data_IF_242891565241
#
_entry.id   IF_242891565241
#
_cell.length_a   1.000
_cell.length_b   1.000
_cell.length_c   1.000
_cell.angle_alpha   90.00
_cell.angle_beta   90.00
_cell.angle_gamma   90.00
#
_symmetry.space_group_name_H-M   'P 1'
#
loop_
_entity.id
_entity.type
_entity.pdbx_description
1 polymer ?
#
# COMPACT_ATOMS: atom_id res chain seq x y z
N UNK A 1 50.94 21.37 -59.76
CA UNK A 1 50.92 20.10 -59.43
C UNK A 1 50.46 19.69 -57.92
N UNK A 2 49.28 19.77 -57.41
CA UNK A 2 48.47 18.45 -57.10
C UNK A 2 49.11 18.57 -55.78
N UNK A 3 48.26 17.90 -54.62
CA UNK A 3 46.47 18.41 -54.49
C UNK A 3 45.70 19.06 -52.96
N UNK A 4 45.11 19.46 -53.06
CA UNK A 4 43.90 18.41 -52.47
C UNK A 4 44.11 18.28 -50.72
N UNK A 5 43.08 18.34 -49.82
CA UNK A 5 41.58 18.30 -50.10
C UNK A 5 41.10 18.58 -48.05
N UNK A 6 40.44 18.93 -48.00
CA UNK A 6 39.81 19.14 -47.07
C UNK A 6 39.35 18.46 -45.45
N UNK A 7 38.95 19.31 -44.44
CA UNK A 7 37.87 18.77 -43.38
C UNK A 7 38.44 17.77 -43.03
N UNK A 8 38.58 17.60 -41.20
CA UNK A 8 37.13 18.48 -40.11
C UNK A 8 37.75 18.26 -38.62
N UNK A 9 37.28 19.21 -37.89
CA UNK A 9 37.01 19.60 -36.73
C UNK A 9 36.34 18.31 -36.00
N UNK A 10 36.80 18.13 -34.31
CA UNK A 10 36.44 17.14 -33.44
C UNK A 10 35.18 16.39 -33.49
N UNK A 11 34.69 15.28 -33.24
CA UNK A 11 33.41 14.40 -33.11
C UNK A 11 33.19 15.26 -31.97
N UNK A 12 32.15 16.02 -31.70
CA UNK A 12 31.50 16.50 -30.98
C UNK A 12 30.61 15.13 -29.61
N UNK A 13 30.29 15.41 -28.45
CA UNK A 13 29.44 14.69 -27.11
C UNK A 13 28.03 14.54 -27.82
N UNK A 14 27.62 13.62 -27.18
CA UNK A 14 26.70 13.52 -27.43
C UNK A 14 25.80 11.75 -27.51
N UNK A 15 25.85 11.49 -25.65
CA UNK A 15 25.48 10.18 -24.79
C UNK A 15 23.92 10.58 -25.86
N UNK A 16 23.57 9.90 -26.77
CA UNK A 16 21.99 10.03 -26.92
C UNK A 16 21.19 9.51 -25.43
N UNK A 17 20.55 10.67 -25.18
CA UNK A 17 19.48 10.39 -23.98
C UNK A 17 18.36 9.29 -24.28
N UNK A 18 18.73 8.42 -23.33
CA UNK A 18 17.82 6.68 -23.80
C UNK A 18 16.51 7.08 -23.38
N UNK A 19 15.90 7.64 -24.51
CA UNK A 19 14.52 7.99 -24.37
C UNK A 19 13.33 6.71 -23.60
N UNK A 20 13.53 6.60 -22.63
CA UNK A 20 12.35 5.79 -21.90
C UNK A 20 11.31 6.18 -22.48
N UNK A 21 11.00 5.77 -23.70
CA UNK A 21 9.40 5.30 -23.84
C UNK A 21 8.75 5.16 -22.82
N UNK A 22 8.06 6.06 -22.33
CA UNK A 22 7.15 6.08 -20.64
C UNK A 22 5.52 5.57 -21.44
N UNK A 23 5.34 4.51 -22.41
CA UNK A 23 4.05 3.61 -23.04
C UNK A 23 3.74 2.57 -21.80
N UNK A 24 2.82 3.14 -21.11
CA UNK A 24 1.83 2.65 -20.42
C UNK A 24 1.00 3.66 -19.56
N UNK A 25 0.09 4.17 -20.10
CA UNK A 25 -0.85 5.11 -19.35
C UNK A 25 -1.43 3.78 -18.64
N UNK A 26 -1.10 3.65 -17.45
CA UNK A 26 -1.67 3.44 -15.99
C UNK A 26 -1.79 4.52 -15.31
N UNK A 27 -3.06 5.16 -15.64
CA UNK A 27 -3.29 6.56 -15.63
C UNK A 27 -3.19 7.24 -13.64
N UNK A 28 -2.53 7.88 -13.44
CA UNK A 28 -2.47 8.61 -11.98
C UNK A 28 -3.85 8.46 -11.37
N UNK A 29 -5.10 7.80 -11.68
CA UNK A 29 -5.93 7.37 -11.23
C UNK A 29 -6.07 6.99 -9.68
N UNK A 30 -6.86 7.35 -8.92
CA UNK A 30 -6.86 6.81 -7.23
C UNK A 30 -7.28 5.53 -7.23
N UNK A 31 -6.76 5.15 -6.87
CA UNK A 31 -7.18 3.20 -6.80
C UNK A 31 -8.02 3.45 -5.65
N UNK A 32 -9.32 2.43 -5.87
CA UNK A 32 -11.03 1.98 -5.17
C UNK A 32 -11.39 1.06 -5.41
N UNK A 33 -11.17 0.52 -4.31
CA UNK A 33 -11.69 -1.38 -3.95
C UNK A 33 -12.58 -1.38 -3.30
N UNK A 34 -13.70 -2.02 -3.05
CA UNK A 34 -14.39 -2.47 -2.21
C UNK A 34 -14.39 -4.26 -1.94
N UNK A 35 -14.68 -4.45 -0.87
CA UNK A 35 -14.52 -5.79 -0.18
C UNK A 35 -15.99 -6.11 0.10
N UNK A 36 -16.78 -7.19 -0.15
CA UNK A 36 -17.90 -7.59 0.80
C UNK A 36 -17.77 -9.01 0.90
N UNK A 37 -17.02 -10.11 0.46
CA UNK A 37 -16.47 -11.66 1.27
C UNK A 37 -14.95 -11.54 1.11
N UNK A 38 -14.84 -12.88 1.99
CA UNK A 38 -13.43 -13.30 2.17
C UNK A 38 -12.38 -13.01 1.34
N UNK A 39 -12.79 -12.98 -0.44
CA UNK A 39 -11.73 -13.35 -1.15
C UNK A 39 -11.63 -11.38 -1.63
N UNK A 40 -12.63 -10.78 -1.90
CA UNK A 40 -12.72 -9.74 -1.70
C UNK A 40 -11.74 -8.85 -1.09
N UNK A 41 -11.49 -9.39 0.32
CA UNK A 41 -10.90 -8.81 1.30
C UNK A 41 -9.47 -9.24 1.09
N UNK A 42 -9.32 -9.96 0.75
CA UNK A 42 -8.24 -10.93 0.39
C UNK A 42 -7.19 -10.28 -0.82
N UNK A 43 -7.75 -9.85 -1.86
CA UNK A 43 -7.39 -8.73 -2.62
C UNK A 43 -7.08 -7.05 -1.89
N UNK A 44 -7.99 -6.78 -1.18
CA UNK A 44 -7.92 -5.23 -0.46
C UNK A 44 -6.77 -5.57 0.54
N UNK A 45 -6.63 -6.50 1.07
CA UNK A 45 -5.54 -7.42 2.00
C UNK A 45 -3.86 -6.47 1.12
N UNK A 46 -3.87 -7.38 0.25
CA UNK A 46 -2.47 -7.05 -0.94
C UNK A 46 -2.40 -5.80 -0.93
N UNK A 47 -3.79 -5.05 -1.35
CA UNK A 47 -3.68 -3.67 -1.61
C UNK A 47 -2.48 -2.60 -0.62
N UNK A 48 -3.35 -3.21 0.16
CA UNK A 48 -2.28 -2.38 1.44
C UNK A 48 -1.41 -2.91 2.74
N UNK A 49 -0.66 -4.46 2.02
CA UNK A 49 0.21 -4.85 2.67
C UNK A 49 1.31 -3.96 2.96
N UNK A 50 2.15 -3.70 4.01
CA UNK A 50 3.28 -2.82 4.02
C UNK A 50 2.87 -1.22 4.18
N UNK A 51 1.39 -1.32 4.15
CA UNK A 51 1.23 0.04 4.69
C UNK A 51 1.32 0.88 6.45
N UNK A 52 1.66 2.02 6.52
CA UNK A 52 2.02 3.05 7.13
C UNK A 52 0.96 3.44 7.59
N UNK A 53 0.89 3.39 9.06
CA UNK A 53 -0.21 3.87 9.68
C UNK A 53 0.46 4.57 11.07
N UNK A 54 -0.54 5.54 12.08
CA UNK A 54 -0.27 5.32 13.12
C UNK A 54 -1.26 5.39 13.98
N UNK A 55 -1.13 5.22 15.17
CA UNK A 55 -2.17 5.20 16.40
C UNK A 55 -3.52 5.56 16.46
N UNK A 56 -2.98 6.89 16.51
CA UNK A 56 -3.71 8.26 16.02
C UNK A 56 -5.16 8.42 14.93
N UNK A 57 -4.20 7.90 14.14
CA UNK A 57 -5.28 7.39 12.29
C UNK A 57 -6.30 6.85 12.21
N UNK A 58 -6.52 5.80 13.36
CA UNK A 58 -7.21 5.03 13.67
C UNK A 58 -8.17 5.29 14.21
N UNK A 59 -9.96 5.76 13.71
CA UNK A 59 -11.06 6.16 14.42
C UNK A 59 -12.29 4.80 14.34
N UNK A 60 -12.91 4.84 15.21
CA UNK A 60 -14.24 3.85 15.24
C UNK A 60 -15.33 4.93 15.77
N UNK A 61 -15.89 5.07 14.88
CA UNK A 61 -17.23 6.34 15.02
C UNK A 61 -18.66 5.21 15.43
N UNK A 62 -18.44 4.50 16.47
CA UNK A 62 -19.98 3.86 16.74
C UNK A 62 -21.62 3.97 16.78
N UNK A 63 -21.33 5.44 16.80
CA UNK A 63 -22.76 5.81 16.33
C UNK A 63 -23.20 5.24 14.95
N UNK A 64 -21.75 5.62 14.14
CA UNK A 64 -21.94 5.47 12.54
C UNK A 64 -21.86 3.93 12.38
N UNK A 65 -21.57 2.85 13.26
CA UNK A 65 -20.48 1.89 12.90
C UNK A 65 -19.79 1.76 12.09
N UNK A 66 -18.66 2.51 11.95
CA UNK A 66 -17.70 2.32 11.12
C UNK A 66 -16.18 3.39 11.57
N UNK A 67 -15.38 2.31 11.16
CA UNK A 67 -14.28 1.95 11.16
C UNK A 67 -13.73 2.48 10.29
N UNK A 68 -12.31 3.61 10.31
CA UNK A 68 -11.64 4.58 9.32
C UNK A 68 -9.72 4.14 10.13
N UNK A 69 -9.27 4.00 8.61
CA UNK A 69 -7.62 3.94 9.09
C UNK A 69 -7.06 4.52 7.97
N UNK A 70 -6.10 5.52 8.09
CA UNK A 70 -5.93 6.48 7.23
C UNK A 70 -4.24 5.64 7.11
N UNK A 71 -3.99 5.47 5.95
CA UNK A 71 -2.49 4.78 5.84
C UNK A 71 -1.94 5.35 4.74
N UNK A 72 -0.60 5.14 4.78
CA UNK A 72 0.41 5.07 3.37
C UNK A 72 0.26 4.23 3.02
N UNK A 73 -0.21 3.76 1.81
CA UNK A 73 0.34 1.98 1.43
C UNK A 73 1.43 1.99 0.20
N UNK A 74 2.16 0.71 -0.01
CA UNK A 74 2.97 0.97 -1.26
C UNK A 74 1.86 1.15 -2.45
N UNK A 75 2.59 1.56 -4.19
CA UNK A 75 1.75 1.08 -5.09
C UNK A 75 1.96 0.01 -5.22
N UNK A 76 2.14 -1.50 -5.11
CA UNK A 76 1.82 -2.80 -5.71
C UNK A 76 1.81 -3.10 -6.47
N UNK A 77 0.58 -2.01 -7.63
CA UNK A 77 0.19 -2.83 -9.03
C UNK A 77 1.13 -1.56 -9.49
N UNK A 78 1.70 -1.31 -9.36
CA UNK A 78 2.96 0.04 -10.00
C UNK A 78 4.68 -0.56 -10.13
N UNK A 79 5.06 -1.92 -9.29
CA UNK A 79 5.84 -2.79 -9.38
C UNK A 79 6.25 -3.54 -10.47
N UNK A 80 6.95 -3.36 -11.10
CA UNK A 80 6.94 -4.69 -12.19
C UNK A 80 8.34 -5.64 -11.67
N UNK A 81 8.22 -6.20 -10.12
CA UNK A 81 9.49 -6.90 -9.70
C UNK A 81 10.51 -6.57 -9.43
N UNK A 82 11.97 -7.26 -9.93
CA UNK A 82 12.38 -7.45 -9.02
C UNK A 82 13.36 -5.84 -8.60
N UNK A 83 13.91 -6.10 -7.48
CA UNK A 83 14.25 -4.69 -6.88
C UNK A 83 15.80 -4.22 -7.49
N UNK A 84 16.03 -3.19 -8.61
CA UNK A 84 16.81 -2.37 -8.91
C UNK A 84 17.36 -1.94 -8.37
N UNK A 85 18.59 -1.01 -8.50
CA UNK A 85 19.14 0.12 -8.26
C UNK A 85 19.75 0.83 -8.60
N UNK A 86 18.70 1.89 -7.56
CA UNK A 86 17.92 3.46 -7.98
C UNK A 86 17.12 2.95 -8.78
N UNK A 87 15.74 2.18 -8.64
CA UNK A 87 14.44 1.64 -9.32
C UNK A 87 14.12 3.30 -7.78
N UNK A 88 12.70 3.79 -8.33
CA UNK A 88 12.24 4.82 -7.58
C UNK A 88 10.70 4.01 -7.57
N UNK A 89 9.78 4.11 -6.04
CA UNK A 89 8.58 2.95 -5.83
C UNK A 89 8.01 4.28 -5.61
N UNK A 90 6.33 3.74 -5.46
CA UNK A 90 5.46 4.80 -5.41
C UNK A 90 4.86 4.62 -3.88
N UNK A 91 4.42 5.68 -2.82
CA UNK A 91 3.39 5.42 -1.85
C UNK A 91 2.29 6.37 -1.90
N UNK A 92 1.08 6.14 -1.70
CA UNK A 92 -0.06 7.20 -1.60
C UNK A 92 -0.86 6.80 -0.55
N UNK A 93 -1.44 8.04 -0.09
CA UNK A 93 -2.11 8.18 1.07
C UNK A 93 -3.73 7.69 0.79
N UNK A 94 -4.22 6.91 1.49
CA UNK A 94 -5.59 5.94 1.38
C UNK A 94 -6.20 6.16 2.32
N UNK A 95 -7.55 5.63 2.42
CA UNK A 95 -8.55 5.80 4.01
C UNK A 95 -8.77 4.45 3.53
N UNK A 96 -8.77 3.51 4.29
CA UNK A 96 -9.31 2.33 4.12
C UNK A 96 -10.41 2.27 5.69
N UNK A 97 -11.68 2.01 5.13
CA UNK A 97 -13.04 2.32 6.12
C UNK A 97 -14.04 0.74 6.10
N UNK A 98 -14.35 0.34 7.20
CA UNK A 98 -14.90 -0.60 7.56
C UNK A 98 -16.63 -0.38 7.98
N UNK A 99 -17.50 -0.42 7.39
CA UNK A 99 -19.28 -0.14 7.33
C UNK A 99 -19.49 -1.31 9.06
N UNK A 100 -20.27 -1.63 9.16
CA UNK A 100 -21.61 -2.13 9.86
C UNK A 100 -20.32 -2.66 11.22
N UNK A 101 -19.07 -2.04 11.31
CA UNK A 101 -18.55 -2.51 12.70
C UNK A 101 -19.56 -2.03 13.99
N UNK A 102 -19.98 -3.05 14.59
CA UNK A 102 -20.29 -3.56 16.25
C UNK A 102 -19.77 -3.11 17.02
N UNK A 103 -18.07 -3.29 17.09
CA UNK A 103 -17.11 -3.01 18.26
C UNK A 103 -15.78 -3.33 17.79
N UNK A 104 -14.78 -2.74 18.48
CA UNK A 104 -13.30 -3.09 18.14
C UNK A 104 -12.58 -3.16 19.36
N UNK A 105 -11.75 -4.09 19.03
CA UNK A 105 -10.83 -4.30 20.21
C UNK A 105 -9.26 -4.10 19.78
N UNK A 106 -8.18 -4.50 20.62
CA UNK A 106 -7.11 -4.08 20.11
C UNK A 106 -6.34 -5.03 21.10
N UNK A 107 -5.08 -5.33 20.56
CA UNK A 107 -4.13 -6.02 21.14
C UNK A 107 -2.84 -5.67 20.68
N UNK A 108 -1.90 -5.57 21.74
CA UNK A 108 -0.47 -5.44 21.88
C UNK A 108 -0.28 -4.05 21.01
N UNK A 109 -1.10 -2.86 21.54
CA UNK A 109 -1.18 -1.55 20.98
C UNK A 109 -1.37 -0.76 22.02
N UNK A 110 -0.50 0.36 22.11
CA UNK A 110 -0.68 1.62 22.63
C UNK A 110 -1.79 2.57 22.38
N UNK A 111 -2.82 2.82 22.26
CA UNK A 111 -4.06 3.45 22.09
C UNK A 111 -3.50 5.12 22.19
N UNK A 112 -3.01 5.45 23.62
CA UNK A 112 -2.71 6.41 23.69
C UNK A 112 -0.96 7.15 23.02
N UNK A 113 -0.40 6.05 22.62
CA UNK A 113 1.16 6.81 21.86
C UNK A 113 0.35 6.80 20.51
N UNK A 114 -0.19 8.17 19.96
CA UNK A 114 -1.10 8.59 19.04
C UNK A 114 0.17 9.04 17.90
N UNK A 115 1.39 9.29 17.72
CA UNK A 115 2.56 9.11 17.29
C UNK A 115 3.48 7.67 16.78
N UNK A 116 2.56 7.00 17.16
CA UNK A 116 3.40 5.66 17.23
C UNK A 116 2.79 5.17 15.75
N UNK A 117 3.96 4.89 15.28
CA UNK A 117 4.00 4.57 13.36
C UNK A 117 3.81 2.83 13.58
N UNK A 118 2.92 2.30 12.96
CA UNK A 118 2.49 1.29 12.87
C UNK A 118 2.74 0.30 11.09
N UNK A 119 3.10 -0.47 10.82
CA UNK A 119 3.15 -1.34 9.77
C UNK A 119 2.12 -2.47 9.54
N UNK A 120 1.31 -2.37 8.67
CA UNK A 120 -0.03 -3.24 8.83
C UNK A 120 0.61 -4.27 7.76
N UNK A 121 0.61 -5.92 8.26
CA UNK A 121 0.98 -6.99 7.70
C UNK A 121 0.06 -7.63 6.70
N UNK A 122 -0.90 -7.99 7.35
CA UNK A 122 -2.07 -8.27 7.09
C UNK A 122 -3.51 -8.38 7.43
N UNK A 123 -4.77 -8.35 6.81
CA UNK A 123 -6.09 -8.41 6.83
C UNK A 123 -6.61 -9.76 6.40
N UNK A 124 -7.83 -10.34 7.96
CA UNK A 124 -8.55 -10.96 7.23
C UNK A 124 -9.19 -11.70 8.17
N UNK A 125 -10.41 -12.49 7.96
CA UNK A 125 -11.19 -13.72 9.18
C UNK A 125 -10.49 -14.36 9.34
N UNK A 126 -10.23 -14.34 10.70
CA UNK A 126 -9.38 -15.38 11.17
C UNK A 126 -10.69 -16.89 11.46
N UNK A 127 -10.28 -18.17 10.74
CA UNK A 127 -11.09 -18.95 10.82
C UNK A 127 -11.40 -19.42 12.41
N UNK A 128 -12.42 -20.10 12.63
CA UNK A 128 -13.67 -21.05 12.12
C UNK A 128 -15.18 -21.34 12.62
N UNK A 129 -16.24 -21.39 11.47
CA UNK A 129 -17.58 -21.87 11.76
C UNK A 129 -18.41 -21.02 12.28
N UNK A 130 -18.61 -19.49 12.85
CA UNK A 130 -19.62 -17.94 12.56
C UNK A 130 -19.39 -17.89 11.44
N UNK A 131 -20.53 -16.74 10.91
CA UNK A 131 -20.49 -15.93 9.83
C UNK A 131 -19.01 -14.71 9.42
N UNK A 132 -19.17 -14.21 8.80
CA UNK A 132 -17.85 -13.27 8.86
C UNK A 132 -18.36 -11.75 9.61
N UNK A 133 -18.34 -12.16 10.64
CA UNK A 133 -18.45 -11.16 11.86
C UNK A 133 -16.97 -10.41 12.62
N UNK A 134 -15.92 -11.39 12.36
CA UNK A 134 -14.61 -10.68 12.63
C UNK A 134 -13.45 -10.71 11.28
N UNK A 135 -13.18 -9.38 11.36
CA UNK A 135 -12.15 -8.50 10.54
C UNK A 135 -10.63 -8.26 11.41
N UNK A 136 -9.62 -9.07 11.42
CA UNK A 136 -8.65 -8.61 11.92
C UNK A 136 -7.45 -8.57 11.00
N UNK A 137 -6.85 -7.25 11.77
CA UNK A 137 -5.91 -6.30 11.25
C UNK A 137 -4.92 -6.54 11.81
N UNK A 138 -3.50 -7.34 11.03
CA UNK A 138 -2.13 -7.65 12.35
C UNK A 138 -1.35 -6.53 11.99
N UNK A 139 -0.66 -6.23 12.59
CA UNK A 139 0.67 -5.16 12.29
C UNK A 139 1.91 -5.77 12.77
N UNK A 140 2.60 -5.70 12.27
CA UNK A 140 4.52 -5.42 12.79
C UNK A 140 4.76 -5.41 13.78
N UNK A 141 4.59 -6.24 14.81
CA UNK A 141 5.30 -5.95 16.36
C UNK A 141 4.50 -6.93 17.20
N UNK A 142 3.99 -7.37 16.61
CA UNK A 142 2.77 -8.23 17.09
C UNK A 142 1.45 -7.58 17.36
N UNK A 143 1.26 -6.04 16.97
CA UNK A 143 -0.22 -5.17 17.47
C UNK A 143 -1.36 -6.11 16.56
N UNK A 144 -2.34 -5.69 17.06
CA UNK A 144 -3.84 -6.21 15.94
C UNK A 144 -5.00 -5.51 16.72
N UNK A 145 -5.76 -4.80 15.63
CA UNK A 145 -6.96 -4.84 15.48
C UNK A 145 -8.21 -5.64 15.00
N UNK A 146 -9.24 -5.90 15.77
CA UNK A 146 -9.94 -7.27 15.98
C UNK A 146 -11.39 -6.20 15.61
N UNK A 147 -11.48 -5.91 14.38
CA UNK A 147 -13.48 -5.11 14.48
C UNK A 147 -14.39 -6.60 14.27
N UNK A 148 -15.35 -6.45 15.43
CA UNK A 148 -16.68 -7.03 15.46
C UNK A 148 -17.28 -6.54 14.30
N UNK A 149 -17.97 -6.96 13.35
CA UNK A 149 -18.90 -6.44 12.07
C UNK A 149 -20.05 -7.51 11.88
N UNK A 150 -21.07 -7.13 11.56
CA UNK A 150 -22.42 -7.59 11.06
C UNK A 150 -22.38 -8.66 9.73
N UNK A 151 -21.05 -7.55 8.75
CA UNK A 151 -21.46 -7.90 7.12
C UNK A 151 -19.62 -7.93 7.45
N UNK A 152 -18.91 -7.91 5.95
CA UNK A 152 -17.72 -7.49 5.65
C UNK A 152 -18.48 -6.13 4.31
N UNK A 153 -17.79 -5.10 4.71
CA UNK A 153 -18.35 -4.00 4.16
C UNK A 153 -16.82 -3.36 4.46
N UNK A 154 -15.88 -3.32 3.40
CA UNK A 154 -14.73 -2.95 3.38
C UNK A 154 -14.32 -1.66 2.07
N UNK A 155 -14.11 -0.55 2.14
CA UNK A 155 -13.63 -0.38 1.25
C UNK A 155 -12.09 0.95 1.42
N UNK A 156 -11.29 0.43 0.17
CA UNK A 156 -10.26 1.74 -0.04
C UNK A 156 -10.38 2.33 -0.89
N UNK A 157 -10.03 3.74 -0.41
CA UNK A 157 -9.78 4.76 -1.68
C UNK A 157 -8.65 5.56 -1.33
N UNK A 158 -8.03 5.77 -2.65
CA UNK A 158 -6.43 6.70 -2.15
C UNK A 158 -7.01 7.90 -2.73
N UNK A 159 -6.24 8.97 -1.97
CA UNK A 159 -6.34 10.59 -1.70
C UNK A 159 -5.03 11.11 -1.88
N UNK A 160 -5.39 11.91 -3.14
CA UNK A 160 -4.36 13.11 -3.37
C UNK A 160 -3.75 12.15 -4.72
N UNK A 161 -2.34 12.96 -4.51
CA UNK A 161 -0.87 12.12 -5.42
C UNK A 161 -0.45 11.48 -4.96
N UNK A 162 0.30 10.68 -5.03
CA UNK A 162 0.86 9.74 -5.11
C UNK A 162 3.09 10.46 -4.67
N UNK A 163 3.72 10.10 -4.38
CA UNK A 163 4.90 10.32 -3.98
C UNK A 163 5.59 9.30 -4.12
N UNK A 164 7.23 9.61 -4.38
CA UNK A 164 8.11 8.82 -4.67
C UNK A 164 8.73 8.42 -3.15
N UNK A 165 8.98 7.17 -3.32
CA UNK A 165 10.21 6.49 -2.00
C UNK A 165 11.58 5.60 -2.54
N UNK A 166 12.30 5.63 -2.02
CA UNK A 166 13.41 4.57 -2.65
C UNK A 166 13.45 3.19 -1.67
N UNK A 167 12.31 2.97 -1.00
CA UNK A 167 11.63 2.19 0.02
C UNK A 167 11.62 1.25 -0.69
N UNK A 168 11.39 -0.26 -1.50
CA UNK A 168 10.41 -1.18 -1.07
C UNK A 168 10.47 -1.93 -0.11
N UNK A 169 9.19 -2.42 0.59
CA UNK A 169 8.69 -3.37 1.72
C UNK A 169 9.77 -4.66 1.41
N UNK A 170 10.30 -4.95 2.62
CA UNK A 170 10.54 -6.55 2.76
C UNK A 170 10.22 -7.15 3.66
N UNK A 171 9.57 -8.26 3.68
CA UNK A 171 9.12 -8.43 4.64
C UNK A 171 9.92 -9.91 4.10
N UNK A 172 10.82 -10.93 5.02
CA UNK A 172 11.60 -12.03 5.09
C UNK A 172 10.05 -12.99 5.62
N UNK A 173 9.67 -14.22 3.87
CA UNK A 173 9.06 -15.02 3.98
C UNK A 173 9.45 -15.75 5.14
N UNK A 174 8.78 -15.73 6.65
CA UNK A 174 9.02 -16.92 7.32
C UNK A 174 8.72 -18.40 7.11
N UNK A 175 9.72 -19.22 6.15
CA UNK A 175 9.21 -20.17 6.44
C UNK A 175 9.23 -20.96 7.43
N UNK A 176 8.59 -21.04 8.48
CA UNK A 176 8.58 -21.61 9.73
C UNK A 176 7.68 -22.86 9.49
N UNK A 177 8.43 -24.15 9.21
CA UNK A 177 8.03 -25.37 8.71
C UNK A 177 8.05 -26.32 10.24
#
# INVERSE_FOLDING_TARGET
MNGSCRSSRPAGRGLSAFRIEESRSVTDEPLKLSARDTEDLSVVSTMVQDALTRTGDMVFHQRERRFLVLLDRFMWERDDGEPVDGKLYRRVRSILHFDDVLGVKTRNLDMNAREEVLELLAMGVPGTSEPASRVELVFAGGGAVRLDVDCIECRLTDQGRPWVTRRRPRHAVDTAN
#
